data_IF_445450066003
#
_entry.id   IF_445450066003
#
_cell.length_a   1.000
_cell.length_b   1.000
_cell.length_c   1.000
_cell.angle_alpha   90.00
_cell.angle_beta   90.00
_cell.angle_gamma   90.00
#
_symmetry.space_group_name_H-M   'P 1'
#
loop_
_entity.id
_entity.type
_entity.pdbx_description
1 polymer ?
#
# COMPACT_ATOMS: atom_id res chain seq x y z
N UNK A 1 -5.88 8.77 -31.32
CA UNK A 1 -4.61 9.59 -31.76
C UNK A 1 -3.82 10.72 -31.22
N UNK A 2 -3.72 11.31 -29.50
CA UNK A 2 -3.44 11.47 -28.86
C UNK A 2 -3.00 10.82 -27.61
N UNK A 3 -3.49 9.70 -27.63
CA UNK A 3 -3.01 8.36 -26.41
C UNK A 3 -1.86 7.81 -26.77
N UNK A 4 -1.88 7.49 -28.49
CA UNK A 4 -0.67 6.76 -29.07
C UNK A 4 0.76 7.84 -29.10
N UNK A 5 0.12 9.37 -29.42
CA UNK A 5 1.45 9.78 -29.16
C UNK A 5 1.98 10.27 -27.54
N UNK A 6 1.32 10.26 -27.21
CA UNK A 6 2.13 10.33 -25.61
C UNK A 6 2.67 9.12 -25.29
N UNK A 7 2.03 7.82 -25.18
CA UNK A 7 2.75 6.57 -25.23
C UNK A 7 4.12 6.45 -26.13
N UNK A 8 4.13 6.62 -27.37
CA UNK A 8 4.83 7.32 -28.16
C UNK A 8 6.49 7.46 -27.77
N UNK A 9 5.99 9.01 -27.31
CA UNK A 9 6.84 9.92 -26.65
C UNK A 9 7.35 9.52 -25.20
N UNK A 10 6.24 9.50 -24.29
CA UNK A 10 7.19 8.25 -23.30
C UNK A 10 8.31 7.38 -23.64
N UNK A 11 7.72 6.84 -24.58
CA UNK A 11 9.21 5.27 -24.78
C UNK A 11 10.07 5.77 -25.35
N UNK A 12 9.91 7.33 -26.24
CA UNK A 12 10.85 7.25 -26.79
C UNK A 12 12.09 8.13 -25.44
N UNK A 13 11.71 8.96 -24.78
CA UNK A 13 12.45 10.07 -23.58
C UNK A 13 12.41 8.88 -22.96
N UNK A 14 12.18 7.43 -22.63
CA UNK A 14 12.87 6.58 -21.87
C UNK A 14 13.90 5.79 -22.26
N UNK A 15 13.57 5.93 -23.80
CA UNK A 15 14.79 5.30 -24.72
C UNK A 15 16.17 6.08 -24.77
N UNK A 16 16.00 7.39 -24.31
CA UNK A 16 17.40 8.03 -24.33
C UNK A 16 18.11 8.65 -23.59
N UNK A 17 17.75 7.93 -22.43
CA UNK A 17 18.79 7.87 -21.02
C UNK A 17 18.83 8.94 -20.03
N UNK A 18 18.98 9.94 -20.70
CA UNK A 18 19.41 11.88 -20.65
C UNK A 18 18.00 12.09 -19.37
N UNK A 19 17.24 11.58 -20.09
CA UNK A 19 16.12 12.42 -19.10
C UNK A 19 14.92 11.09 -18.29
N UNK A 20 16.08 9.97 -18.46
CA UNK A 20 14.56 8.89 -17.89
C UNK A 20 14.13 8.84 -16.39
N UNK A 21 15.07 9.77 -15.34
CA UNK A 21 15.00 10.22 -14.36
C UNK A 21 13.73 10.87 -13.79
N UNK A 22 13.62 12.07 -14.58
CA UNK A 22 12.68 12.94 -14.29
C UNK A 22 11.32 12.54 -15.03
N UNK A 23 11.64 11.62 -16.02
CA UNK A 23 10.11 11.07 -16.29
C UNK A 23 9.55 9.96 -15.43
N UNK A 24 10.87 9.15 -14.85
CA UNK A 24 10.18 8.43 -13.98
C UNK A 24 9.40 9.03 -12.26
N UNK A 25 10.14 9.95 -12.30
CA UNK A 25 9.50 11.20 -11.26
C UNK A 25 8.28 11.53 -11.54
N UNK A 26 8.13 12.10 -12.60
CA UNK A 26 6.96 13.04 -13.12
C UNK A 26 5.45 11.54 -13.21
N UNK A 27 6.23 10.55 -13.67
CA UNK A 27 4.68 9.04 -13.80
C UNK A 27 4.92 8.68 -12.43
N UNK A 28 5.80 8.24 -11.36
CA UNK A 28 5.44 8.40 -10.03
C UNK A 28 4.69 9.05 -9.32
N UNK A 29 4.97 10.18 -9.53
CA UNK A 29 3.85 11.68 -9.24
C UNK A 29 2.41 11.48 -9.71
N UNK A 30 2.24 11.64 -10.77
CA UNK A 30 1.05 11.51 -11.31
C UNK A 30 0.46 9.78 -11.64
N UNK A 31 0.64 9.09 -11.35
CA UNK A 31 0.42 7.66 -10.59
C UNK A 31 0.25 7.47 -9.09
N UNK A 32 0.40 8.05 -8.42
CA UNK A 32 0.80 8.21 -7.14
C UNK A 32 -0.46 9.09 -6.91
N UNK A 33 -0.51 10.25 -7.54
CA UNK A 33 -1.90 11.21 -7.06
C UNK A 33 -3.41 10.20 -7.78
N UNK A 34 -3.27 9.61 -8.61
CA UNK A 34 -4.08 9.17 -9.69
C UNK A 34 -4.90 7.87 -8.80
N UNK A 35 -3.60 7.22 -7.70
CA UNK A 35 -4.02 6.03 -7.39
C UNK A 35 -4.58 7.15 -5.62
N UNK A 36 -4.14 7.84 -5.22
CA UNK A 36 -5.02 8.76 -4.36
C UNK A 36 -6.28 8.77 -4.41
N UNK A 37 -6.64 9.75 -5.71
CA UNK A 37 -7.81 9.67 -6.30
C UNK A 37 -8.94 8.32 -6.05
N UNK A 38 -8.48 7.52 -7.04
CA UNK A 38 -9.07 6.27 -7.57
C UNK A 38 -9.26 5.60 -5.17
N UNK A 39 -8.39 5.69 -4.96
CA UNK A 39 -8.65 4.71 -3.03
C UNK A 39 -9.88 6.04 -2.71
N UNK A 40 -9.98 7.45 -2.86
CA UNK A 40 -11.45 7.89 -2.35
C UNK A 40 -12.52 6.93 -2.77
N UNK A 41 -12.31 7.24 -4.29
CA UNK A 41 -13.54 6.55 -4.56
C UNK A 41 -14.04 4.96 -4.05
N UNK A 42 -12.79 4.26 -3.99
CA UNK A 42 -12.78 2.75 -3.90
C UNK A 42 -13.69 2.93 -2.42
N UNK A 43 -12.75 3.42 -1.36
CA UNK A 43 -13.66 3.28 -0.25
C UNK A 43 -14.89 3.60 -0.02
N UNK A 44 -15.66 4.42 -0.87
CA UNK A 44 -17.28 5.07 -1.11
C UNK A 44 -17.76 3.76 -1.86
N UNK A 45 -17.41 3.24 -2.75
CA UNK A 45 -17.70 1.87 -3.29
C UNK A 45 -18.06 0.98 -2.80
N UNK A 46 -16.59 0.49 -1.97
CA UNK A 46 -16.50 -0.53 -0.65
C UNK A 46 -17.83 -0.10 0.45
N UNK A 47 -17.94 1.07 1.02
CA UNK A 47 -19.15 1.14 1.47
C UNK A 47 -20.69 0.87 1.43
N UNK A 48 -20.44 0.76 0.21
CA UNK A 48 -21.96 0.63 -0.83
C UNK A 48 -22.53 -0.84 -1.12
N UNK A 49 -21.29 -1.51 -1.56
CA UNK A 49 -21.63 -2.30 -1.82
C UNK A 49 -20.31 -3.47 -0.91
N UNK A 50 -20.31 -5.17 -1.55
CA UNK A 50 -19.50 -6.20 -1.28
C UNK A 50 -19.10 -5.97 0.10
N UNK A 51 -20.28 -6.15 0.93
CA UNK A 51 -19.51 -6.45 2.64
C UNK A 51 -19.65 -5.13 2.90
N UNK A 52 -19.58 -4.01 2.41
CA UNK A 52 -19.49 -2.93 3.01
C UNK A 52 -19.11 -2.23 4.30
N UNK A 53 -19.40 -2.15 5.55
CA UNK A 53 -18.53 -1.57 6.36
C UNK A 53 -17.63 -2.48 7.02
N UNK A 54 -17.93 -3.71 6.71
CA UNK A 54 -17.29 -5.22 7.62
C UNK A 54 -15.57 -5.21 6.58
N UNK A 55 -15.78 -4.99 5.19
CA UNK A 55 -14.91 -5.13 5.04
C UNK A 55 -13.88 -4.16 4.93
N UNK A 56 -14.57 -2.73 4.77
CA UNK A 56 -13.91 -1.36 5.34
C UNK A 56 -12.97 -2.10 6.62
N UNK A 57 -13.75 -1.79 7.70
CA UNK A 57 -13.36 -2.51 8.91
C UNK A 57 -11.84 -3.32 8.60
N UNK A 58 -12.25 -4.61 7.99
CA UNK A 58 -11.17 -5.40 8.38
C UNK A 58 -9.92 -5.32 7.47
N UNK A 59 -9.72 -4.57 6.27
CA UNK A 59 -9.12 -3.61 5.39
C UNK A 59 -8.20 -2.45 6.46
N UNK A 60 -9.12 -2.03 7.48
CA UNK A 60 -8.10 -0.81 8.18
C UNK A 60 -7.61 -1.72 8.66
N UNK A 61 -8.18 -2.31 9.95
CA UNK A 61 -7.53 -3.03 10.95
C UNK A 61 -5.89 -3.91 10.48
N UNK A 62 -6.45 -4.42 9.30
CA UNK A 62 -5.39 -5.95 8.67
C UNK A 62 -4.10 -4.64 8.42
N UNK A 63 -4.37 -3.73 7.36
CA UNK A 63 -2.98 -2.43 7.38
C UNK A 63 -2.74 -1.88 8.53
N UNK A 64 -3.90 -1.45 9.19
CA UNK A 64 -3.42 -0.37 10.21
C UNK A 64 -2.56 -1.53 11.46
N UNK A 65 -3.20 -2.14 12.02
CA UNK A 65 -2.45 -3.58 12.70
C UNK A 65 -1.22 -3.56 12.20
N UNK A 66 -0.62 -4.30 10.61
CA UNK A 66 0.15 -4.97 10.25
C UNK A 66 1.20 -3.47 10.19
N UNK A 67 1.09 -2.18 9.62
CA UNK A 67 1.95 -1.58 9.71
C UNK A 67 2.37 -0.83 11.39
N UNK A 68 1.23 -0.95 12.16
CA UNK A 68 1.65 -0.41 14.02
C UNK A 68 3.13 -1.29 14.10
N UNK A 69 2.66 -2.95 13.89
CA UNK A 69 3.41 -3.64 14.40
C UNK A 69 4.58 -3.63 13.84
N UNK A 70 4.81 -3.54 12.39
CA UNK A 70 6.29 -3.44 11.42
C UNK A 70 6.79 -2.30 12.25
N UNK A 71 6.55 -1.39 12.10
CA UNK A 71 7.33 -0.38 12.61
C UNK A 71 7.52 -0.35 14.70
N UNK A 72 7.23 -1.06 15.49
CA UNK A 72 7.30 -1.26 16.36
C UNK A 72 8.40 -2.08 16.75
N UNK A 73 7.85 -3.68 16.03
CA UNK A 73 9.25 -3.95 15.50
C UNK A 73 10.47 -3.30 15.22
N UNK A 74 10.73 -3.04 14.38
CA UNK A 74 11.35 -2.28 13.68
C UNK A 74 12.13 -0.94 14.71
N UNK A 75 11.24 -0.90 15.76
CA UNK A 75 12.03 0.06 16.48
C UNK A 75 12.64 -0.68 17.53
N UNK A 76 12.31 -1.96 18.21
CA UNK A 76 12.48 -2.72 19.38
C UNK A 76 13.81 -3.27 19.00
N UNK A 77 13.57 -4.28 17.96
CA UNK A 77 14.77 -5.22 17.52
C UNK A 77 15.59 -4.83 16.28
N UNK A 78 16.79 -4.63 17.14
CA UNK A 78 18.21 -4.22 16.74
C UNK A 78 18.22 -5.37 14.98
N UNK A 79 17.58 -4.99 13.80
CA UNK A 79 17.56 -5.77 12.93
C UNK A 79 18.26 -5.02 11.94
N UNK A 80 19.18 -5.79 11.19
CA UNK A 80 19.77 -5.37 10.23
C UNK A 80 19.10 -4.17 8.93
N UNK A 81 18.96 -3.54 9.07
CA UNK A 81 18.40 -2.42 7.95
C UNK A 81 18.51 -3.41 6.04
N UNK A 82 17.32 -2.85 5.47
CA UNK A 82 17.36 -3.41 4.37
C UNK A 82 18.40 -2.73 3.20
N UNK A 83 18.58 -1.49 3.67
CA UNK A 83 19.26 -1.03 2.68
C UNK A 83 19.56 0.35 3.51
N UNK A 84 20.91 1.02 3.80
CA UNK A 84 21.60 2.20 4.44
C UNK A 84 20.85 3.54 4.37
N UNK A 85 20.09 3.96 5.79
CA UNK A 85 19.19 4.79 5.75
C UNK A 85 17.59 4.61 5.79
N UNK A 86 17.15 3.57 5.40
CA UNK A 86 16.30 2.90 5.16
C UNK A 86 15.57 2.50 6.81
N UNK A 87 14.64 3.11 7.44
CA UNK A 87 14.70 2.41 9.05
C UNK A 87 13.36 1.21 9.27
N UNK A 88 13.28 0.25 8.30
CA UNK A 88 12.97 -0.56 7.69
C UNK A 88 13.58 -1.83 7.87
N UNK A 89 13.73 -3.32 8.87
CA UNK A 89 14.16 -4.24 9.06
C UNK A 89 13.03 -5.12 8.15
N UNK A 90 13.74 -5.92 7.61
CA UNK A 90 12.73 -7.11 6.77
C UNK A 90 12.17 -8.29 7.74
N UNK A 91 12.55 -8.36 9.34
CA UNK A 91 11.45 -8.51 10.12
C UNK A 91 10.01 -8.34 10.23
N UNK A 92 10.46 -7.09 10.43
CA UNK A 92 9.02 -5.83 10.72
C UNK A 92 8.15 -5.84 9.47
N UNK A 93 8.22 -6.29 8.35
CA UNK A 93 7.76 -6.45 6.92
C UNK A 93 6.33 -8.09 7.59
N UNK A 94 7.97 -9.17 7.79
CA UNK A 94 7.31 -10.22 7.90
C UNK A 94 6.01 -10.49 9.21
N UNK A 95 6.87 -9.79 10.52
CA UNK A 95 5.92 -9.76 11.65
C UNK A 95 4.83 -8.94 11.25
N UNK A 96 4.60 -8.10 10.45
CA UNK A 96 3.80 -6.90 10.50
C UNK A 96 2.57 -7.24 9.34
N UNK A 97 3.02 -8.25 8.39
CA UNK A 97 1.98 -8.49 7.70
C UNK A 97 1.63 -10.26 8.62
N UNK A 98 1.94 -10.73 8.98
CA UNK A 98 1.02 -12.02 9.77
C UNK A 98 0.10 -11.42 10.91
N UNK A 99 0.82 -10.54 11.65
CA UNK A 99 -0.26 -10.04 12.68
C UNK A 99 -1.31 -8.88 11.88
N UNK A 100 -1.14 -8.14 10.94
CA UNK A 100 -2.42 -7.34 10.02
C UNK A 100 -2.82 -8.51 9.71
N UNK A 101 -2.79 -9.83 9.35
CA UNK A 101 -3.67 -10.89 8.72
C UNK A 101 -4.37 -11.56 10.02
N UNK A 102 -3.36 -12.01 11.20
CA UNK A 102 -4.39 -12.40 12.12
C UNK A 102 -5.13 -11.79 12.48
N UNK A 103 -5.49 -10.13 12.94
CA UNK A 103 -6.52 -9.45 13.31
C UNK A 103 -7.16 -8.87 12.02
N UNK A 104 -7.49 -8.94 11.00
CA UNK A 104 -7.67 -8.45 9.95
C UNK A 104 -8.96 -10.00 9.32
N UNK A 105 -8.40 -11.10 9.89
CA UNK A 105 -9.32 -12.51 9.38
C UNK A 105 -9.98 -12.59 10.56
N UNK A 106 -9.58 -12.13 11.69
CA UNK A 106 -10.32 -12.33 13.13
C UNK A 106 -11.60 -11.59 12.54
N UNK A 107 -11.81 -10.10 12.24
CA UNK A 107 -13.00 -9.03 11.74
C UNK A 107 -13.62 -9.71 10.71
N UNK A 108 -12.90 -9.88 9.47
CA UNK A 108 -13.56 -10.73 8.41
C UNK A 108 -14.55 -11.83 8.06
N UNK A 109 -13.82 -12.53 9.75
CA UNK A 109 -14.65 -13.97 9.85
C UNK A 109 -16.66 -13.16 10.15
N UNK A 110 -16.69 -12.23 10.46
CA UNK A 110 -18.06 -11.81 10.47
C UNK A 110 -18.54 -11.73 9.29
N UNK A 111 -20.35 -12.15 8.54
CA UNK A 111 -20.94 -13.15 7.69
C UNK A 111 -20.16 -12.76 6.22
N UNK A 112 -19.86 -11.94 5.95
CA UNK A 112 -19.65 -11.24 4.64
C UNK A 112 -18.85 -12.15 4.00
N UNK A 113 -16.97 -12.77 4.47
CA UNK A 113 -16.36 -13.68 3.79
C UNK A 113 -16.37 -14.79 4.53
N UNK A 114 -15.82 -15.82 3.11
CA UNK A 114 -15.43 -17.09 3.79
C UNK A 114 -14.36 -17.20 4.40
N UNK A 115 -13.85 -18.04 5.41
CA UNK A 115 -12.45 -17.99 6.39
C UNK A 115 -11.28 -17.96 5.71
N UNK A 116 -11.32 -18.68 4.59
CA UNK A 116 -10.03 -18.58 3.69
C UNK A 116 -10.24 -17.48 2.48
N UNK A 117 -11.20 -17.15 2.44
CA UNK A 117 -11.18 -15.80 1.64
C UNK A 117 -11.03 -14.52 2.46
N UNK A 118 -11.54 -14.08 3.61
CA UNK A 118 -11.14 -13.22 4.67
C UNK A 118 -9.65 -12.99 4.90
N UNK A 119 -8.82 -14.76 5.62
CA UNK A 119 -7.67 -14.57 5.92
C UNK A 119 -6.71 -13.75 4.28
N UNK A 120 -7.14 -14.38 3.24
CA UNK A 120 -6.37 -14.04 1.94
C UNK A 120 -6.30 -13.04 1.70
N UNK A 121 -7.16 -11.86 1.90
CA UNK A 121 -7.87 -10.74 2.09
C UNK A 121 -7.10 -9.67 3.16
N UNK A 122 -7.12 -10.02 4.26
CA UNK A 122 -6.74 -9.48 5.35
C UNK A 122 -4.72 -9.40 4.96
N UNK A 123 -4.62 -11.14 4.50
CA UNK A 123 -3.04 -10.98 4.35
C UNK A 123 -2.58 -9.88 2.85
N UNK A 124 -2.87 -9.96 1.59
CA UNK A 124 -3.17 -9.10 0.87
C UNK A 124 -3.14 -7.46 1.21
N UNK A 125 -3.96 -7.34 2.22
CA UNK A 125 -3.67 -5.72 2.34
C UNK A 125 -2.92 -5.14 3.43
N UNK A 126 -2.48 -6.03 4.83
CA UNK A 126 -1.74 -6.24 5.46
C UNK A 126 -0.63 -5.97 4.92
N UNK A 127 -0.23 -6.51 3.38
CA UNK A 127 1.29 -7.19 3.37
C UNK A 127 1.66 -5.65 2.00
N UNK A 128 -0.09 -5.19 1.35
CA UNK A 128 0.01 -4.10 0.48
C UNK A 128 0.80 -2.89 1.82
N UNK A 129 0.41 -2.42 2.77
CA UNK A 129 0.21 -1.45 3.60
C UNK A 129 1.60 -1.32 4.10
N UNK A 130 2.19 -2.55 4.26
CA UNK A 130 3.42 -2.72 5.27
C UNK A 130 4.66 -1.74 3.92
N UNK A 131 4.35 -2.76 2.37
CA UNK A 131 5.10 -2.51 1.79
C UNK A 131 5.05 -1.00 1.04
N UNK A 132 4.05 -0.73 1.00
CA UNK A 132 3.88 1.36 0.84
C UNK A 132 4.12 1.93 2.01
N UNK A 133 4.71 1.30 3.29
CA UNK A 133 5.64 1.96 3.91
C UNK A 133 6.84 2.17 3.92
N UNK A 134 7.44 0.69 3.64
CA UNK A 134 8.56 0.84 3.09
C UNK A 134 9.45 0.89 1.80
N UNK A 135 8.34 1.88 0.56
CA UNK A 135 8.57 2.61 -0.44
C UNK A 135 8.65 3.67 -0.10
N UNK A 136 7.98 4.35 0.71
CA UNK A 136 7.57 5.65 0.99
C UNK A 136 9.66 5.94 1.90
N UNK A 137 9.39 5.26 3.06
CA UNK A 137 11.26 5.04 3.69
C UNK A 137 11.94 4.97 2.87
N UNK A 138 12.22 4.27 1.69
CA UNK A 138 13.03 4.09 0.59
C UNK A 138 12.94 5.99 -0.34
N UNK A 139 12.09 6.38 -0.53
CA UNK A 139 11.99 7.63 -0.82
C UNK A 139 12.38 8.53 -0.03
N UNK A 140 12.12 8.27 0.95
CA UNK A 140 12.54 9.35 1.94
C UNK A 140 14.36 9.33 2.23
N UNK A 141 14.86 8.40 2.13
CA UNK A 141 16.35 7.86 2.23
C UNK A 141 17.26 8.43 0.55
N UNK A 142 16.31 8.31 0.02
CA UNK A 142 17.03 9.01 -1.68
C UNK A 142 16.60 10.45 -1.95
N UNK A 143 15.57 11.10 -0.85
CA UNK A 143 15.67 12.60 -0.63
C UNK A 143 17.16 13.33 -0.31
N UNK A 144 17.11 14.63 -1.17
CA UNK A 144 18.52 15.31 -1.07
C UNK A 144 18.41 16.21 0.60
N UNK A 145 17.52 16.07 0.82
CA UNK A 145 16.58 16.94 2.10
C UNK A 145 16.19 15.87 3.14
N UNK A 146 16.17 15.85 3.99
CA UNK A 146 14.98 14.67 5.05
C UNK A 146 14.12 15.63 4.80
N UNK A 147 12.75 15.73 4.54
CA UNK A 147 11.13 16.09 4.22
C UNK A 147 10.99 16.28 5.57
N UNK A 148 10.34 17.17 6.06
CA UNK A 148 9.29 17.42 7.12
C UNK A 148 8.21 16.44 7.54
N UNK A 149 7.46 16.27 6.62
CA UNK A 149 6.65 14.90 6.52
C UNK A 149 6.80 13.78 6.37
N UNK A 150 7.98 13.46 6.75
CA UNK A 150 8.92 11.88 6.70
C UNK A 150 8.09 11.39 7.49
N UNK A 151 7.83 11.43 8.91
CA UNK A 151 7.13 10.68 9.72
C UNK A 151 5.59 10.55 9.38
N UNK A 152 4.50 11.07 8.61
CA UNK A 152 3.33 10.59 8.07
C UNK A 152 3.56 10.09 6.69
N UNK A 153 4.53 10.43 6.36
CA UNK A 153 4.65 9.81 4.50
C UNK A 153 4.34 8.16 4.45
N UNK A 154 5.35 7.66 5.22
CA UNK A 154 4.55 5.80 5.31
C UNK A 154 3.03 5.48 5.45
N UNK A 155 2.85 6.30 6.67
CA UNK A 155 1.46 5.80 7.24
C UNK A 155 0.46 6.41 6.07
N UNK A 156 0.34 7.51 5.28
CA UNK A 156 0.06 8.04 4.06
C UNK A 156 -0.29 7.20 3.24
N UNK A 157 1.40 6.78 2.62
CA UNK A 157 1.13 6.08 1.71
C UNK A 157 0.57 4.84 1.63
N UNK A 158 0.40 4.32 2.98
CA UNK A 158 0.13 2.58 3.30
C UNK A 158 -1.55 3.05 2.82
N UNK A 159 -2.24 4.24 3.46
CA UNK A 159 -3.59 4.57 3.31
C UNK A 159 -4.20 4.57 1.60
N UNK A 160 -3.54 4.90 1.13
CA UNK A 160 -3.52 5.07 0.16
C UNK A 160 -3.51 4.12 -1.19
N UNK A 161 -2.34 3.52 -0.74
CA UNK A 161 -2.42 1.76 -1.05
C UNK A 161 -3.28 0.51 -0.91
N UNK A 162 -3.82 0.89 0.09
CA UNK A 162 -4.61 -0.46 0.55
C UNK A 162 -5.82 -0.40 0.06
N UNK A 163 -6.65 0.52 -0.14
CA UNK A 163 -8.24 1.39 -0.40
C UNK A 163 -8.23 0.29 -2.01
N UNK A 164 -7.47 0.76 -3.05
CA UNK A 164 -7.91 -0.02 -4.00
C UNK A 164 -7.91 -1.45 -4.49
N UNK A 165 -6.47 -1.88 -3.71
CA UNK A 165 -6.35 -3.36 -3.51
C UNK A 165 -7.50 -3.99 -2.60
N UNK A 166 -7.93 -3.27 -2.01
CA UNK A 166 -8.66 -3.75 -1.09
C UNK A 166 -10.43 -3.89 -1.28
N UNK A 167 -10.55 -2.39 -2.74
CA UNK A 167 -11.90 -2.81 -3.61
C UNK A 167 -11.45 -4.19 -4.70
N UNK A 168 -10.48 -4.11 -5.71
CA UNK A 168 -10.61 -5.50 -5.82
C UNK A 168 -10.46 -6.82 -5.37
N UNK A 169 -10.04 -7.08 -4.10
CA UNK A 169 -9.92 -8.05 -4.10
C UNK A 169 -11.25 -8.50 -3.49
N UNK A 170 -12.52 -7.32 -2.80
CA UNK A 170 -13.67 -7.97 -2.26
C UNK A 170 -14.38 -7.91 -3.41
N UNK A 171 -14.05 -7.30 -4.72
CA UNK A 171 -15.22 -7.25 -6.09
C UNK A 171 -14.95 -9.00 -6.00
N UNK A 172 -13.74 -9.43 -6.48
CA UNK A 172 -13.12 -10.81 -6.66
C UNK A 172 -14.06 -11.84 -5.62
N UNK A 173 -13.70 -11.56 -4.51
CA UNK A 173 -13.64 -12.58 -3.34
C UNK A 173 -15.21 -12.93 -2.41
N UNK A 174 -16.05 -11.42 -2.41
CA UNK A 174 -17.49 -11.54 -1.97
C UNK A 174 -18.19 -12.26 -2.82
N UNK A 175 -18.60 -13.54 -2.60
CA UNK A 175 -19.85 -13.78 -3.21
C UNK A 175 -21.06 -13.43 -3.11
N UNK A 176 -21.68 -13.19 -4.30
CA UNK A 176 -22.91 -12.36 -4.19
C UNK A 176 -24.40 -12.86 -4.11
#
# INVERSE_FOLDING_TARGET
>A
MLGLSVLATIVVQLARGVARARVTEAMAATLGLTVAVVSVAAILVLRRQYGGLEVVTAAAIAGGVGLMTARFVDFVLPVPHLAPGVAHGGLGIVIGSMTGTAAGAFFASVPSLSAQAGAFFAWAVALVAVLADLAAAYAIASAPTRPRYSFVAGPLMALVAVAPIAYVLASLLVTR
#
